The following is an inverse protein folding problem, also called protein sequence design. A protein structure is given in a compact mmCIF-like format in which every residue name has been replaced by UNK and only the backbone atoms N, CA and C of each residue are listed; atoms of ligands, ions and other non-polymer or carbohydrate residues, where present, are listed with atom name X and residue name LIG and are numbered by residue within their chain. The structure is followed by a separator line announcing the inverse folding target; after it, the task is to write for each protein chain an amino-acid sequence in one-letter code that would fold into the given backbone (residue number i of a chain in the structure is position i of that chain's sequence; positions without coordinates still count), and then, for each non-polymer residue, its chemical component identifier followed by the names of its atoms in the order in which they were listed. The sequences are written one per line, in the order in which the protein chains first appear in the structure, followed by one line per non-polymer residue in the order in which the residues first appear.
data_IF_663174440994
#
_entry.id   IF_663174440994
#
_cell.length_a   1.000
_cell.length_b   1.000
_cell.length_c   1.000
_cell.angle_alpha   90.00
_cell.angle_beta   90.00
_cell.angle_gamma   90.00
#
_symmetry.space_group_name_H-M   'P 1'
#
loop_
_entity.id
_entity.type
_entity.pdbx_description
1 polymer ?
#
# COMPACT_ATOMS: atom_id res chain seq x y z
N UNK A 1 -13.48 26.09 -14.34
CA UNK A 1 -12.17 26.31 -15.03
C UNK A 1 -11.15 25.68 -14.15
N UNK A 2 -11.19 24.08 -14.24
CA UNK A 2 -10.01 22.98 -13.56
C UNK A 2 -9.03 22.69 -14.02
N UNK A 3 -9.56 22.42 -15.72
CA UNK A 3 -8.66 21.16 -16.17
C UNK A 3 -7.37 22.19 -17.02
N UNK A 4 -7.55 23.17 -17.16
CA UNK A 4 -6.38 24.44 -17.54
C UNK A 4 -5.24 23.58 -16.91
N UNK A 5 -5.09 23.83 -15.54
CA UNK A 5 -3.98 23.50 -14.23
C UNK A 5 -3.26 22.26 -14.51
N UNK A 6 -3.64 21.59 -15.06
CA UNK A 6 -3.36 20.02 -15.37
C UNK A 6 -2.83 19.73 -16.78
N UNK A 7 -3.61 20.72 -17.87
CA UNK A 7 -3.02 20.82 -19.24
C UNK A 7 -1.57 21.37 -19.46
N UNK A 8 -1.70 22.20 -18.68
CA UNK A 8 -0.37 23.00 -19.08
C UNK A 8 1.06 22.51 -17.92
N UNK A 9 1.96 22.67 -18.84
CA UNK A 9 3.35 21.64 -18.01
C UNK A 9 3.30 21.96 -16.33
N UNK A 10 2.98 21.29 -15.81
CA UNK A 10 3.05 20.86 -14.46
C UNK A 10 4.49 19.91 -13.87
N UNK A 11 4.94 20.85 -13.45
CA UNK A 11 6.25 19.89 -13.12
C UNK A 11 6.30 19.05 -12.68
N UNK A 12 5.20 19.00 -11.83
CA UNK A 12 5.38 17.96 -10.90
C UNK A 12 4.54 16.48 -11.49
N UNK A 13 4.27 16.41 -12.55
CA UNK A 13 3.46 15.45 -13.45
C UNK A 13 4.54 15.29 -14.53
N UNK A 14 5.79 16.05 -15.17
CA UNK A 14 6.16 15.97 -15.99
C UNK A 14 7.03 14.79 -16.26
N UNK A 15 6.85 13.52 -15.67
CA UNK A 15 7.17 12.33 -15.89
C UNK A 15 5.93 11.36 -16.00
N UNK A 16 5.43 11.85 -16.02
CA UNK A 16 3.29 11.11 -16.21
C UNK A 16 3.06 11.04 -17.93
N UNK A 17 2.62 10.64 -18.73
CA UNK A 17 2.19 10.48 -19.97
C UNK A 17 0.49 10.85 -19.93
N UNK A 18 0.54 11.65 -21.15
CA UNK A 18 -1.29 12.33 -20.85
C UNK A 18 -1.85 10.90 -21.69
N UNK A 19 -2.97 11.23 -21.16
CA UNK A 19 -4.45 9.77 -21.97
C UNK A 19 -4.56 11.22 -22.90
N UNK A 20 -4.70 10.02 -24.50
CA UNK A 20 -5.36 10.68 -25.24
C UNK A 20 -5.93 9.97 -26.44
N UNK A 21 -7.27 9.91 -26.40
CA UNK A 21 -8.47 8.63 -27.38
C UNK A 21 -7.87 8.53 -28.07
N UNK A 22 -6.50 9.15 -28.83
CA UNK A 22 -6.52 8.61 -30.34
C UNK A 22 -5.39 7.82 -30.26
N UNK A 23 -3.96 7.31 -29.06
CA UNK A 23 -3.42 6.88 -28.73
C UNK A 23 -3.34 5.29 -28.11
N UNK A 24 -3.12 5.01 -26.99
CA UNK A 24 -2.92 4.24 -26.10
C UNK A 24 -4.88 4.00 -25.72
N UNK A 25 -4.81 2.80 -25.21
CA UNK A 25 -6.38 2.59 -23.96
C UNK A 25 -5.44 3.09 -22.72
N UNK A 26 -6.84 3.99 -22.59
CA UNK A 26 -6.60 4.54 -20.77
C UNK A 26 -6.23 3.61 -19.98
N UNK A 27 -6.50 2.00 -20.10
CA UNK A 27 -6.03 1.73 -18.89
C UNK A 27 -4.06 1.55 -19.12
N UNK A 28 -3.78 1.16 -20.37
CA UNK A 28 -2.23 1.18 -20.43
C UNK A 28 -1.66 2.01 -20.15
N UNK A 29 -2.30 3.66 -20.14
CA UNK A 29 -1.25 4.89 -19.79
C UNK A 29 -1.46 5.04 -18.42
N UNK A 30 -2.48 4.46 -17.29
CA UNK A 30 -2.93 4.13 -16.04
C UNK A 30 -1.70 3.70 -15.71
N UNK A 31 -1.07 2.68 -15.97
CA UNK A 31 -0.18 1.49 -15.69
C UNK A 31 1.12 1.70 -15.67
N UNK A 32 1.08 2.55 -17.02
CA UNK A 32 2.84 3.70 -17.43
C UNK A 32 2.97 4.51 -16.32
N UNK A 33 2.08 5.42 -15.80
CA UNK A 33 2.02 6.44 -15.07
C UNK A 33 2.11 5.90 -13.23
N UNK A 34 1.78 4.82 -13.28
CA UNK A 34 1.65 4.13 -12.03
C UNK A 34 2.94 4.13 -11.81
N UNK A 35 3.99 2.97 -12.91
CA UNK A 35 4.99 2.97 -12.55
C UNK A 35 5.94 3.83 -12.19
N UNK A 36 5.85 4.83 -13.34
CA UNK A 36 6.16 5.86 -12.81
C UNK A 36 6.41 6.93 -11.77
N UNK A 37 5.38 6.98 -11.22
CA UNK A 37 5.04 7.57 -10.04
C UNK A 37 5.91 6.45 -9.38
N UNK A 38 5.71 5.01 -9.03
CA UNK A 38 6.42 4.44 -7.97
C UNK A 38 7.78 4.56 -8.12
N UNK A 39 8.68 4.70 -9.26
CA UNK A 39 9.97 4.65 -9.53
C UNK A 39 10.57 5.61 -9.18
N UNK A 40 9.61 7.08 -9.55
CA UNK A 40 10.10 8.62 -8.93
C UNK A 40 10.15 8.54 -7.17
N UNK A 41 9.15 8.28 -6.20
CA UNK A 41 9.38 8.23 -5.23
C UNK A 41 10.23 7.10 -4.34
N UNK A 42 10.15 6.00 -5.04
CA UNK A 42 10.50 5.07 -4.33
C UNK A 42 11.76 3.75 -5.24
N UNK A 43 12.92 4.61 -5.96
CA UNK A 43 13.63 4.24 -7.10
C UNK A 43 14.17 2.75 -6.49
N UNK A 44 14.25 2.33 -5.15
CA UNK A 44 14.60 1.27 -4.62
C UNK A 44 14.08 -0.03 -4.42
N UNK A 45 12.64 0.36 -4.83
CA UNK A 45 11.99 -0.93 -4.39
C UNK A 45 10.98 -1.22 -5.54
N UNK A 46 11.34 -2.79 -5.72
CA UNK A 46 10.85 -3.51 -6.87
C UNK A 46 8.98 -3.48 -6.73
N UNK A 47 8.37 -2.81 -7.66
CA UNK A 47 6.73 -2.89 -7.64
C UNK A 47 6.45 -3.78 -8.90
N UNK A 48 5.48 -4.54 -8.37
CA UNK A 48 4.61 -5.77 -9.19
C UNK A 48 3.54 -4.96 -9.86
N UNK A 49 3.23 -4.11 -10.48
CA UNK A 49 2.26 -3.24 -10.98
C UNK A 49 1.13 -4.48 -11.89
N UNK A 50 0.12 -4.94 -11.66
CA UNK A 50 -0.80 -6.01 -12.11
C UNK A 50 -1.94 -4.86 -13.01
N UNK A 51 -2.80 -5.23 -13.85
CA UNK A 51 -4.29 -4.71 -14.27
C UNK A 51 -4.61 -6.57 -13.84
N UNK A 52 -6.12 -6.20 -13.18
CA UNK A 52 -6.48 -7.35 -13.42
C UNK A 52 -7.76 -7.32 -14.05
N UNK A 53 -8.99 -6.80 -13.51
CA UNK A 53 -10.38 -7.36 -14.25
C UNK A 53 -10.58 -5.70 -14.30
N UNK A 54 -11.43 -5.59 -15.73
CA UNK A 54 -11.61 -3.89 -16.10
C UNK A 54 -10.17 -3.11 -15.75
N UNK A 55 -10.85 -1.79 -15.38
CA UNK A 55 -10.10 -0.90 -15.04
C UNK A 55 -9.30 -0.87 -13.70
N UNK A 56 -9.14 -2.26 -13.15
CA UNK A 56 -8.76 -2.27 -11.70
C UNK A 56 -6.89 -2.49 -11.42
N UNK A 57 -6.55 -1.84 -10.74
CA UNK A 57 -5.16 -2.25 -10.44
C UNK A 57 -4.82 -2.98 -9.41
N UNK A 58 -3.72 -3.77 -9.33
CA UNK A 58 -2.65 -4.10 -7.75
C UNK A 58 -1.50 -3.64 -8.01
N UNK A 59 -1.41 -3.24 -6.86
CA UNK A 59 0.19 -2.69 -7.04
C UNK A 59 0.42 -3.66 -5.55
N UNK A 60 1.93 -4.58 -5.90
CA UNK A 60 2.54 -5.32 -4.88
C UNK A 60 3.97 -5.15 -4.67
N UNK A 61 4.62 -5.13 -3.51
CA UNK A 61 5.94 -5.06 -2.96
C UNK A 61 6.24 -6.00 -1.71
N UNK A 62 7.55 -5.92 -1.84
CA UNK A 62 8.25 -6.54 0.05
C UNK A 62 8.85 -5.68 0.20
N UNK A 63 8.69 -5.65 1.51
CA UNK A 63 9.27 -4.76 2.17
C UNK A 63 9.22 -3.00 2.23
N UNK A 64 10.37 -2.50 2.11
CA UNK A 64 10.16 -1.14 1.77
C UNK A 64 9.33 0.46 2.33
N UNK A 65 8.59 0.89 1.08
CA UNK A 65 7.94 1.93 2.17
C UNK A 65 6.72 1.52 2.20
N UNK A 66 5.94 2.10 3.58
CA UNK A 66 4.80 1.56 3.77
C UNK A 66 3.46 1.49 3.45
N UNK A 67 2.31 1.02 3.60
CA UNK A 67 1.44 1.09 2.13
C UNK A 67 0.79 2.16 2.51
N UNK A 68 0.80 2.96 3.33
CA UNK A 68 0.13 4.39 3.84
C UNK A 68 0.87 5.33 2.69
N UNK A 69 2.36 5.77 2.58
CA UNK A 69 2.97 6.05 1.56
C UNK A 69 2.60 5.56 0.55
N UNK A 70 2.52 4.81 0.13
CA UNK A 70 2.12 3.99 -1.70
C UNK A 70 0.67 4.89 -1.84
N UNK A 71 0.15 4.15 -0.78
CA UNK A 71 -1.15 4.63 -0.88
C UNK A 71 -1.92 6.58 -1.43
N UNK A 72 -0.75 6.98 -0.56
CA UNK A 72 -0.50 8.93 -1.26
C UNK A 72 -0.08 9.15 -2.55
N UNK A 73 0.52 8.11 -3.27
CA UNK A 73 0.61 8.26 -4.34
C UNK A 73 -0.22 7.50 -5.57
N UNK A 74 -0.33 6.51 -5.24
CA UNK A 74 -1.40 5.80 -6.17
C UNK A 74 -2.88 6.16 -6.17
N UNK A 75 -3.18 6.24 -4.98
CA UNK A 75 -4.92 6.20 -4.96
C UNK A 75 -5.94 7.45 -5.70
N UNK A 76 -4.49 8.61 -6.00
CA UNK A 76 -5.06 9.50 -7.07
C UNK A 76 -5.44 8.89 -8.38
N UNK A 77 -5.05 7.79 -8.86
CA UNK A 77 -5.39 6.97 -9.91
C UNK A 77 -6.96 6.27 -9.65
N UNK A 78 -7.44 6.31 -8.80
CA UNK A 78 -9.04 5.56 -8.14
C UNK A 78 -9.76 6.69 -8.63
N UNK A 79 -10.71 5.92 -9.26
CA UNK A 79 -12.57 6.50 -9.94
C UNK A 79 -13.41 6.35 -8.85
N UNK A 80 -13.29 5.12 -8.62
CA UNK A 80 -14.41 4.43 -7.85
C UNK A 80 -14.96 5.09 -6.46
N UNK A 81 -16.08 5.25 -6.10
CA UNK A 81 -16.18 5.37 -5.07
C UNK A 81 -17.84 4.55 -3.96
N UNK A 82 -17.93 3.73 -2.98
CA UNK A 82 -18.93 3.30 -2.98
C UNK A 82 -19.28 3.91 -1.43
N UNK A 83 -20.74 4.02 -1.50
CA UNK A 83 -21.43 4.66 -0.36
C UNK A 83 -22.29 3.98 0.31
N UNK A 84 -21.89 3.36 1.50
CA UNK A 84 -22.55 2.35 2.22
C UNK A 84 -23.81 2.78 2.70
N UNK A 85 -23.93 4.03 2.81
CA UNK A 85 -26.06 4.27 3.46
C UNK A 85 -26.82 4.56 2.37
N UNK A 86 -26.11 4.60 1.30
CA UNK A 86 -27.20 4.20 -0.18
C UNK A 86 -27.14 3.16 -0.91
N UNK A 87 -25.97 2.05 -0.53
CA UNK A 87 -25.45 1.16 -0.90
C UNK A 87 -25.61 1.20 -2.86
N UNK A 88 -24.86 2.22 -3.06
CA UNK A 88 -24.59 2.97 -4.43
C UNK A 88 -22.69 2.89 -4.36
N UNK A 89 -22.92 2.21 -5.99
CA UNK A 89 -21.41 2.69 -6.40
C UNK A 89 -21.41 3.65 -7.43
N UNK A 90 -20.49 5.10 -7.21
CA UNK A 90 -20.26 5.63 -8.52
C UNK A 90 -19.02 6.32 -8.93
N UNK A 91 -18.81 6.71 -9.61
CA UNK A 91 -17.86 7.17 -10.71
C UNK A 91 -17.30 8.65 -10.36
N UNK A 92 -16.32 8.78 -9.49
CA UNK A 92 -15.88 10.22 -8.98
C UNK A 92 -14.31 10.54 -9.88
N UNK A 93 -14.61 11.09 -11.63
CA UNK A 93 -13.27 11.84 -11.95
C UNK A 93 -12.66 12.68 -11.83
N UNK A 94 -11.37 12.92 -11.18
CA UNK A 94 -10.70 14.31 -11.15
C UNK A 94 -10.21 14.60 -12.04
N UNK A 95 -9.92 16.20 -12.23
CA UNK A 95 -9.06 16.37 -13.22
C UNK A 95 -8.00 15.68 -13.29
N UNK A 96 -7.10 15.35 -12.46
CA UNK A 96 -5.94 14.88 -12.98
C UNK A 96 -6.22 13.60 -13.71
N UNK A 97 -7.76 12.89 -13.28
CA UNK A 97 -8.04 11.19 -14.44
C UNK A 97 -8.51 11.40 -15.37
N UNK A 98 -8.78 12.82 -15.30
CA UNK A 98 -8.79 13.48 -16.95
C UNK A 98 -7.91 13.28 -18.15
N UNK A 99 -6.64 13.96 -17.48
CA UNK A 99 -5.40 13.97 -17.65
C UNK A 99 -4.22 12.84 -18.35
N UNK A 100 -4.35 12.42 -17.25
CA UNK A 100 -3.72 10.99 -16.73
C UNK A 100 -4.10 9.83 -16.94
N UNK A 101 -5.94 9.99 -16.99
CA UNK A 101 -6.42 8.33 -16.67
C UNK A 101 -6.22 7.94 -15.65
N UNK A 102 -8.15 7.42 -15.42
CA UNK A 102 -8.50 6.99 -14.36
C UNK A 102 -8.39 5.10 -14.11
N UNK A 103 -8.49 4.63 -12.82
CA UNK A 103 -8.87 2.89 -12.95
C UNK A 103 -9.67 3.02 -11.21
N UNK A 104 -10.93 2.39 -11.77
CA UNK A 104 -12.19 2.09 -10.67
C UNK A 104 -11.16 1.99 -9.11
N UNK A 105 -10.79 0.89 -9.77
CA UNK A 105 -10.21 0.21 -8.24
C UNK A 105 -8.49 0.46 -8.25
N UNK A 106 -7.77 0.99 -7.24
CA UNK A 106 -6.22 0.51 -7.37
C UNK A 106 -6.06 -0.02 -5.73
N UNK A 107 -5.67 -1.42 -5.54
CA UNK A 107 -5.09 -1.73 -4.43
C UNK A 107 -4.04 -1.59 -4.30
N UNK A 108 -3.54 -2.20 -2.80
CA UNK A 108 -1.96 -1.86 -2.37
C UNK A 108 -1.93 -3.51 -1.71
N UNK A 109 -0.47 -3.59 -2.00
CA UNK A 109 -0.30 -4.74 -0.80
C UNK A 109 1.06 -5.01 -0.86
N UNK A 110 1.62 -4.83 0.57
CA UNK A 110 3.04 -4.92 1.13
C UNK A 110 3.53 -6.66 1.70
N UNK A 111 3.92 -6.95 1.17
CA UNK A 111 4.34 -8.01 1.44
C UNK A 111 5.88 -7.83 2.45
N UNK A 112 6.21 -8.80 3.39
CA UNK A 112 7.30 -9.03 4.30
C UNK A 112 7.96 -9.82 3.93
N UNK A 113 9.63 -9.61 4.49
CA UNK A 113 10.52 -10.45 3.89
C UNK A 113 10.41 -11.45 5.60
N UNK A 114 10.93 -12.51 5.78
CA UNK A 114 12.08 -12.98 7.31
C UNK A 114 12.60 -12.28 8.01
N UNK A 115 13.37 -11.34 6.87
CA UNK A 115 14.59 -10.72 7.48
C UNK A 115 13.79 -9.36 8.70
N UNK A 116 12.91 -8.86 7.81
CA UNK A 116 12.05 -7.72 8.42
C UNK A 116 11.22 -7.99 9.31
N UNK A 117 10.67 -8.92 9.27
CA UNK A 117 9.66 -9.91 10.19
C UNK A 117 11.04 -10.36 11.85
N UNK A 118 12.13 -10.67 11.23
CA UNK A 118 12.84 -11.27 12.47
C UNK A 118 13.12 -9.81 13.38
N UNK A 119 13.50 -8.42 12.51
CA UNK A 119 13.98 -6.99 12.89
C UNK A 119 13.00 -6.79 13.62
N UNK A 120 11.39 -6.92 13.26
CA UNK A 120 10.64 -6.21 14.22
C UNK A 120 10.02 -6.99 15.38
N UNK A 121 10.22 -8.11 15.68
CA UNK A 121 10.42 -9.19 16.53
C UNK A 121 11.59 -8.84 17.20
N UNK A 122 12.94 -8.73 17.15
CA UNK A 122 13.93 -8.31 18.36
C UNK A 122 13.31 -7.08 18.71
N UNK A 123 13.33 -5.60 17.85
CA UNK A 123 12.44 -4.50 18.55
C UNK A 123 12.29 -4.78 19.40
N UNK A 124 10.49 -5.03 19.30
CA UNK A 124 9.74 -5.43 20.56
C UNK A 124 10.23 -6.21 21.42
N UNK A 125 11.62 -7.20 21.04
CA UNK A 125 12.06 -7.93 22.60
C UNK A 125 12.58 -6.89 23.52
N UNK A 126 13.63 -6.39 22.50
CA UNK A 126 14.42 -5.09 22.89
C UNK A 126 13.62 -4.55 23.59
N UNK A 127 12.78 -3.29 23.52
CA UNK A 127 11.65 -2.48 23.76
C UNK A 127 10.91 -3.34 25.03
N UNK A 128 10.42 -4.44 25.07
CA UNK A 128 8.97 -4.57 26.04
C UNK A 128 9.48 -6.19 26.43
N UNK A 129 10.73 -6.72 26.10
CA UNK A 129 10.87 -8.06 26.53
C UNK A 129 10.56 -8.42 27.72
N UNK A 130 11.36 -7.36 28.70
CA UNK A 130 10.84 -7.92 30.18
C UNK A 130 9.88 -7.57 31.21
N UNK A 131 8.98 -6.67 30.21
CA UNK A 131 7.22 -6.57 30.69
C UNK A 131 6.15 -7.32 30.10
N UNK A 132 6.90 -8.22 29.41
CA UNK A 132 5.83 -9.29 29.20
C UNK A 132 5.92 -10.70 29.65
N UNK A 133 5.07 -11.30 30.67
CA UNK A 133 4.12 -11.61 31.33
C UNK A 133 4.86 -13.58 30.39
N UNK A 134 5.15 -13.59 29.58
CA UNK A 134 5.01 -14.94 28.33
C UNK A 134 6.66 -14.66 28.59
N UNK A 135 6.95 -16.32 27.49
CA UNK A 135 8.39 -16.39 27.30
C UNK A 135 8.33 -16.17 25.94
N UNK A 136 9.34 -15.13 25.94
CA UNK A 136 9.78 -14.39 24.61
C UNK A 136 10.44 -15.28 23.56
N UNK A 137 11.22 -16.58 24.01
CA UNK A 137 11.40 -17.28 22.92
C UNK A 137 10.73 -17.98 22.44
N UNK A 138 9.45 -18.09 22.08
CA UNK A 138 8.67 -18.23 21.68
C UNK A 138 8.94 -17.54 20.14
N UNK A 139 8.85 -16.39 20.46
CA UNK A 139 8.80 -14.78 19.38
C UNK A 139 9.39 -15.45 18.20
N UNK A 140 8.97 -16.03 17.50
CA UNK A 140 10.12 -16.67 16.14
C UNK A 140 9.68 -16.46 15.05
N UNK A 141 10.58 -16.07 13.77
CA UNK A 141 9.44 -16.14 12.71
C UNK A 141 8.96 -16.95 12.02
N UNK A 142 8.43 -18.75 12.28
CA UNK A 142 8.39 -19.50 12.34
C UNK A 142 7.27 -19.81 12.95
N UNK A 143 7.23 -19.64 14.30
CA UNK A 143 5.51 -19.57 14.86
C UNK A 143 5.03 -17.64 14.61
N UNK A 144 5.43 -16.97 14.14
CA UNK A 144 4.72 -15.92 13.58
C UNK A 144 4.02 -15.92 12.20
N UNK A 145 4.60 -16.89 11.21
CA UNK A 145 4.00 -17.76 10.19
C UNK A 145 2.52 -18.64 10.38
N UNK A 146 2.95 -19.13 11.19
CA UNK A 146 1.74 -20.23 11.89
C UNK A 146 1.11 -19.58 12.25
N UNK A 147 0.94 -18.33 12.53
CA UNK A 147 0.18 -17.31 13.84
C UNK A 147 -0.32 -17.94 14.88
N UNK A 148 0.78 -19.02 15.52
CA UNK A 148 0.99 -18.70 16.99
C UNK A 148 1.09 -17.67 17.95
N UNK A 149 1.54 -17.00 17.53
CA UNK A 149 1.85 -15.65 18.16
C UNK A 149 0.89 -14.96 18.29
N UNK A 150 -0.26 -14.92 17.50
CA UNK A 150 -1.85 -14.40 18.05
C UNK A 150 -2.27 -14.56 19.09
N UNK A 151 -2.26 -15.89 19.72
CA UNK A 151 -2.42 -16.24 20.87
C UNK A 151 -1.78 -16.25 22.21
N UNK A 152 -0.51 -15.91 22.17
CA UNK A 152 0.29 -15.47 23.43
C UNK A 152 0.09 -13.93 23.30
N UNK A 153 0.37 -13.84 25.36
CA UNK A 153 0.28 -12.12 25.60
C UNK A 153 -1.47 -10.96 25.49
N UNK A 154 -2.47 -12.30 24.53
CA UNK A 154 -3.74 -11.53 24.61
C UNK A 154 -4.73 -10.65 25.24
N UNK A 155 -4.44 -11.45 26.84
CA UNK A 155 -5.05 -10.27 27.67
C UNK A 155 -3.80 -9.22 28.30
N UNK A 156 -2.33 -9.13 27.69
CA UNK A 156 -1.33 -7.87 27.98
C UNK A 156 -1.28 -7.27 27.10
N UNK A 157 -1.69 -7.24 25.70
CA UNK A 157 -1.52 -6.54 24.28
C UNK A 157 -2.92 -5.96 23.92
N UNK A 158 -2.40 -4.73 23.40
CA UNK A 158 -3.34 -3.78 22.77
C UNK A 158 -4.33 -4.40 21.80
N UNK A 159 -5.97 -4.82 21.48
CA UNK A 159 -6.37 -5.25 20.52
C UNK A 159 -7.26 -6.89 20.57
N UNK A 160 -6.22 -7.68 21.66
CA UNK A 160 -6.25 -9.19 21.78
C UNK A 160 -6.46 -9.99 20.63
N UNK A 161 -5.31 -9.26 20.12
CA UNK A 161 -4.37 -10.03 18.76
C UNK A 161 -3.29 -11.00 19.28
N UNK A 162 -2.80 -10.76 20.33
CA UNK A 162 -1.60 -10.87 20.71
C UNK A 162 -0.19 -10.25 20.63
N UNK A 163 0.95 -10.78 20.78
CA UNK A 163 1.86 -10.24 19.86
C UNK A 163 2.14 -10.51 18.70
N UNK A 164 1.48 -11.30 18.04
CA UNK A 164 1.35 -11.57 16.23
C UNK A 164 0.88 -10.03 16.11
N UNK A 165 -0.33 -9.56 16.70
CA UNK A 165 -0.72 -8.17 16.32
C UNK A 165 0.38 -6.84 16.36
N UNK A 166 1.14 -7.38 17.39
CA UNK A 166 2.03 -5.99 18.51
C UNK A 166 3.52 -6.15 16.76
N UNK A 167 3.67 -7.22 16.26
CA UNK A 167 5.01 -7.35 15.43
C UNK A 167 4.10 -6.75 14.11
N UNK A 168 3.06 -6.88 13.73
CA UNK A 168 2.16 -6.38 12.54
C UNK A 168 2.21 -4.88 12.73
N UNK A 169 1.17 -4.17 14.05
CA UNK A 169 1.82 -2.96 13.81
C UNK A 169 3.02 -2.04 13.58
N UNK A 170 3.86 -2.55 14.15
CA UNK A 170 5.18 -2.30 13.89
C UNK A 170 5.73 -2.50 12.49
N UNK A 171 5.54 -3.70 12.15
CA UNK A 171 5.74 -3.96 10.52
C UNK A 171 4.55 -3.12 9.44
N UNK A 172 3.58 -2.61 10.03
CA UNK A 172 2.93 -2.09 8.88
C UNK A 172 3.68 0.27 9.67
N UNK A 173 4.03 0.75 10.78
CA UNK A 173 4.26 1.86 10.53
C UNK A 173 6.08 2.00 10.12
N UNK A 174 6.64 0.71 10.17
CA UNK A 174 7.84 1.18 9.66
C UNK A 174 8.35 1.01 8.22
N UNK A 175 8.68 1.82 7.28
CA UNK A 175 9.42 1.86 6.15
C UNK A 175 11.22 0.89 6.12
N UNK A 176 11.43 0.20 5.83
CA UNK A 176 12.47 -0.43 5.33
C UNK A 176 13.00 -0.29 3.89
#
# INVERSE_FOLDING_TARGET
MPILKYSEKNEKYAHLTQYSKNADSEVKIVGKNIRADLKKHFPKTKFSVRKQYYSSYYVSWTDGPTVDEVDSIVKKYKTSRFDCYTDYSYNESSPFNIVYGGADYVFTNRQYSDEIIALAIKTLIEKYGESYGFDTTLMTVENYHQGKLYKIGREQLIGNDGVGGEINRVLRKTSY
#
